data_IF_229679670028
#
_entry.id   IF_229679670028
#
_cell.length_a   1.000
_cell.length_b   1.000
_cell.length_c   1.000
_cell.angle_alpha   90.00
_cell.angle_beta   90.00
_cell.angle_gamma   90.00
#
_symmetry.space_group_name_H-M   'P 1'
#
loop_
_entity.id
_entity.type
_entity.pdbx_description
1 polymer ?
#
# COMPACT_ATOMS: atom_id res chain seq x y z
N UNK A 1 -56.35 62.66 10.76
CA UNK A 1 -55.76 61.83 11.33
C UNK A 1 -55.68 60.36 10.58
N UNK A 2 -55.03 59.87 9.93
CA UNK A 2 -54.80 58.57 8.94
C UNK A 2 -53.87 57.61 9.64
N UNK A 3 -53.93 56.73 9.84
CA UNK A 3 -52.55 55.81 10.78
C UNK A 3 -52.38 54.88 9.24
N UNK A 4 -51.18 55.45 8.93
CA UNK A 4 -50.44 54.21 7.57
C UNK A 4 -50.02 53.02 8.47
N UNK A 5 -50.48 51.89 8.24
CA UNK A 5 -50.03 50.40 9.09
C UNK A 5 -48.88 49.85 7.85
N UNK A 6 -47.83 50.38 8.41
CA UNK A 6 -46.72 49.24 7.45
C UNK A 6 -46.64 47.87 7.78
N UNK A 7 -47.08 47.29 6.61
CA UNK A 7 -47.17 45.85 6.63
C UNK A 7 -45.27 45.27 6.08
N UNK A 8 -44.61 45.09 7.04
CA UNK A 8 -43.03 44.29 6.79
C UNK A 8 -43.50 42.42 6.43
N UNK A 9 -43.33 42.54 5.14
CA UNK A 9 -43.15 41.50 4.32
C UNK A 9 -41.95 41.03 4.47
N UNK A 10 -41.48 39.96 5.64
CA UNK A 10 -40.07 39.25 5.73
C UNK A 10 -40.30 38.23 4.88
N UNK A 11 -39.25 38.75 3.70
CA UNK A 11 -39.12 37.64 2.69
C UNK A 11 -38.06 36.27 3.33
N UNK A 12 -38.40 35.64 3.40
CA UNK A 12 -37.37 34.23 3.74
C UNK A 12 -36.28 33.75 2.94
N UNK A 13 -35.66 34.09 2.05
CA UNK A 13 -34.77 33.81 1.35
C UNK A 13 -34.18 32.37 1.75
N UNK A 14 -34.75 31.28 1.51
CA UNK A 14 -34.26 30.11 1.77
C UNK A 14 -33.08 29.78 0.49
N UNK A 15 -31.72 29.92 1.19
CA UNK A 15 -30.64 29.35 0.42
C UNK A 15 -30.11 27.99 0.05
N UNK A 16 -29.85 27.65 -0.90
CA UNK A 16 -30.04 25.84 -1.04
C UNK A 16 -28.69 25.45 -0.79
N UNK A 17 -28.95 24.59 0.82
CA UNK A 17 -27.58 23.81 1.11
C UNK A 17 -27.13 22.96 0.08
N UNK A 18 -25.69 23.84 -0.94
CA UNK A 18 -24.70 22.81 -1.83
C UNK A 18 -24.22 22.02 -0.92
N UNK A 19 -25.10 20.35 -0.42
CA UNK A 19 -24.29 19.38 0.14
C UNK A 19 -23.05 19.17 -0.75
N UNK A 20 -21.94 19.51 -0.39
CA UNK A 20 -20.32 18.88 -0.91
C UNK A 20 -20.19 17.52 -0.69
N UNK A 21 -20.80 16.65 -1.59
CA UNK A 21 -20.22 15.32 -1.99
C UNK A 21 -18.76 15.53 -1.77
N UNK A 22 -18.36 15.01 -0.39
CA UNK A 22 -17.05 14.73 -0.11
C UNK A 22 -16.72 13.44 -1.31
N UNK A 23 -16.62 13.66 -2.49
CA UNK A 23 -15.46 12.50 -3.46
C UNK A 23 -14.41 12.12 -2.53
N UNK A 24 -14.22 10.58 -2.02
CA UNK A 24 -13.34 10.42 -1.58
C UNK A 24 -12.25 10.20 -2.58
N UNK A 25 -11.19 10.74 -2.70
CA UNK A 25 -10.27 10.94 -3.46
C UNK A 25 -9.77 9.43 -3.43
N UNK A 26 -10.16 8.70 -4.35
CA UNK A 26 -8.70 7.38 -4.54
C UNK A 26 -7.54 8.22 -5.12
N UNK A 27 -7.05 8.69 -4.29
CA UNK A 27 -5.71 8.87 -4.43
C UNK A 27 -4.64 7.84 -5.20
N UNK A 28 -5.33 7.75 -6.88
CA UNK A 28 -4.72 6.77 -7.05
C UNK A 28 -3.19 7.39 -7.47
N UNK A 29 -2.04 6.93 -6.98
CA UNK A 29 -0.73 6.91 -6.97
C UNK A 29 -0.40 6.14 -8.17
N UNK A 30 -0.30 6.60 -9.54
CA UNK A 30 -0.26 6.46 -10.55
C UNK A 30 1.24 6.00 -10.52
N UNK A 31 1.44 4.62 -9.69
CA UNK A 31 3.09 4.41 -10.03
C UNK A 31 3.42 3.83 -11.34
N UNK A 32 4.37 4.84 -12.45
CA UNK A 32 4.15 4.78 -13.71
C UNK A 32 4.06 2.94 -14.36
N UNK A 33 3.14 2.49 -15.26
CA UNK A 33 2.96 1.21 -16.17
C UNK A 33 4.30 0.60 -16.19
N UNK A 34 5.60 1.46 -16.33
CA UNK A 34 6.73 0.95 -16.08
C UNK A 34 8.02 0.84 -14.92
N UNK A 35 7.00 -0.62 -13.92
CA UNK A 35 7.59 -0.81 -12.95
C UNK A 35 8.67 -1.65 -13.76
N UNK A 36 9.51 -1.44 -14.53
CA UNK A 36 10.63 -1.96 -15.12
C UNK A 36 12.21 -1.50 -14.26
N UNK A 37 12.26 -1.93 -13.20
CA UNK A 37 13.81 -1.64 -12.91
C UNK A 37 13.86 -3.25 -11.85
N UNK A 38 15.20 -3.47 -12.02
CA UNK A 38 16.16 -4.45 -11.58
C UNK A 38 16.42 -4.50 -10.08
N UNK A 39 16.62 -5.69 -9.37
CA UNK A 39 16.64 -5.09 -7.52
C UNK A 39 17.71 -6.63 -7.62
N UNK A 40 18.37 -6.61 -6.30
CA UNK A 40 19.24 -7.43 -5.98
C UNK A 40 18.45 -8.37 -4.66
N UNK A 41 18.14 -9.31 -4.45
CA UNK A 41 17.48 -10.52 -3.69
C UNK A 41 18.22 -10.21 -2.83
N UNK A 42 17.95 -10.36 -1.12
CA UNK A 42 19.34 -11.04 -0.49
C UNK A 42 19.80 -12.05 -0.71
N UNK A 43 19.53 -12.92 -1.53
CA UNK A 43 20.08 -14.26 -1.94
C UNK A 43 21.55 -13.69 -2.83
N UNK A 44 20.69 -12.57 -3.53
CA UNK A 44 21.98 -11.67 -4.35
C UNK A 44 21.95 -12.11 -6.04
N UNK A 45 20.60 -12.65 -6.35
CA UNK A 45 20.24 -12.54 -7.37
C UNK A 45 19.71 -11.19 -7.83
N UNK A 46 19.63 -11.56 -9.25
CA UNK A 46 18.83 -9.86 -9.83
C UNK A 46 17.77 -10.33 -11.04
N UNK A 47 16.31 -9.75 -10.21
CA UNK A 47 15.23 -9.96 -10.53
C UNK A 47 14.68 -8.16 -11.15
N UNK A 48 13.96 -8.79 -12.25
CA UNK A 48 13.21 -7.30 -12.60
C UNK A 48 11.90 -7.77 -11.79
N UNK A 49 11.50 -6.31 -11.34
CA UNK A 49 10.36 -6.17 -10.46
C UNK A 49 9.13 -6.62 -11.07
N UNK A 50 8.38 -6.33 -12.51
CA UNK A 50 7.66 -6.94 -12.89
C UNK A 50 7.31 -8.27 -13.09
N UNK A 51 8.54 -9.29 -12.86
CA UNK A 51 7.88 -10.66 -12.73
C UNK A 51 7.10 -11.10 -11.75
N UNK A 52 6.85 -10.23 -10.75
CA UNK A 52 6.23 -10.30 -9.84
C UNK A 52 4.68 -10.34 -9.69
N UNK A 53 4.32 -8.89 -10.91
CA UNK A 53 3.41 -8.92 -11.29
C UNK A 53 2.66 -9.97 -12.03
N UNK A 54 1.20 -9.60 -12.18
CA UNK A 54 0.45 -10.74 -13.31
C UNK A 54 -0.27 -11.86 -12.41
N UNK A 55 0.03 -12.03 -11.70
CA UNK A 55 -0.55 -13.34 -10.41
C UNK A 55 -1.49 -13.22 -10.01
N UNK A 56 -1.45 -12.05 -9.42
CA UNK A 56 -2.76 -11.61 -8.40
C UNK A 56 -2.49 -10.50 -7.55
N UNK A 57 -3.53 -9.92 -6.72
CA UNK A 57 -2.81 -8.55 -5.48
C UNK A 57 -1.33 -9.13 -5.27
N UNK A 58 -0.55 -8.08 -5.44
CA UNK A 58 0.97 -8.34 -5.03
C UNK A 58 0.99 -7.12 -3.69
N UNK A 59 1.02 -7.54 -2.44
CA UNK A 59 1.83 -7.13 -1.18
C UNK A 59 3.32 -6.66 -1.57
N UNK A 60 3.55 -5.36 -1.32
CA UNK A 60 4.76 -4.09 -1.34
C UNK A 60 5.26 -4.10 0.23
N UNK A 61 6.03 -4.49 1.03
CA UNK A 61 6.17 -3.77 2.36
C UNK A 61 7.93 -3.26 2.22
N UNK A 62 7.54 -2.14 3.18
CA UNK A 62 8.92 -1.62 2.98
C UNK A 62 9.80 -1.86 4.38
N UNK A 63 10.56 -1.83 4.77
CA UNK A 63 11.23 -2.11 6.03
C UNK A 63 12.64 -2.42 6.66
N UNK A 64 12.90 -2.14 7.47
CA UNK A 64 14.39 -2.13 8.07
C UNK A 64 14.81 -2.78 9.41
N UNK A 65 15.77 -3.27 9.58
CA UNK A 65 16.48 -4.32 11.11
C UNK A 65 15.72 -3.45 11.66
N UNK A 66 16.07 -2.01 11.79
CA UNK A 66 16.06 -0.78 12.96
C UNK A 66 14.05 -1.24 13.55
N UNK A 67 13.49 -1.19 12.26
CA UNK A 67 11.95 -0.80 12.16
C UNK A 67 11.67 -2.18 12.83
N UNK A 68 10.76 -1.98 14.44
CA UNK A 68 10.06 -3.13 14.47
C UNK A 68 8.69 -3.77 14.50
N UNK A 69 7.87 -1.98 13.92
CA UNK A 69 6.66 -2.17 13.37
C UNK A 69 6.31 -3.15 11.86
N UNK A 70 7.60 -2.74 11.07
CA UNK A 70 7.64 -3.26 9.87
C UNK A 70 7.74 -4.78 9.91
N UNK A 71 8.61 -5.52 11.16
CA UNK A 71 9.06 -6.73 11.25
C UNK A 71 8.12 -7.38 11.38
N UNK A 72 6.71 -6.78 12.61
CA UNK A 72 5.42 -7.10 13.03
C UNK A 72 4.78 -7.22 11.36
N UNK A 73 4.15 -5.94 10.68
CA UNK A 73 3.77 -5.93 9.40
C UNK A 73 4.02 -7.39 8.44
N UNK A 74 5.24 -7.53 8.20
CA UNK A 74 5.77 -8.75 7.46
C UNK A 74 5.53 -9.95 7.88
N UNK A 75 5.33 -10.22 9.43
CA UNK A 75 4.91 -11.74 9.48
C UNK A 75 3.36 -11.73 9.44
N UNK A 76 2.76 -10.84 9.66
CA UNK A 76 0.86 -10.30 9.29
C UNK A 76 0.80 -10.71 7.82
N UNK A 77 1.29 -10.04 7.08
CA UNK A 77 1.37 -10.15 5.74
C UNK A 77 1.66 -11.36 5.08
N UNK A 78 2.56 -12.13 5.58
CA UNK A 78 2.64 -13.39 5.55
C UNK A 78 1.78 -14.62 5.65
N UNK A 79 0.96 -14.45 6.73
CA UNK A 79 -0.12 -14.92 6.95
C UNK A 79 -1.47 -15.03 6.20
N UNK A 80 -1.65 -13.23 5.20
CA UNK A 80 -2.48 -12.97 4.73
C UNK A 80 -2.29 -13.66 3.30
N UNK A 81 -0.83 -13.86 2.97
CA UNK A 81 -0.32 -14.44 1.74
C UNK A 81 -0.26 -15.47 1.42
N UNK A 82 -0.46 -16.22 2.71
CA UNK A 82 -0.56 -17.90 2.63
C UNK A 82 -1.92 -17.93 2.98
N UNK A 83 -2.90 -17.52 3.91
CA UNK A 83 -4.25 -17.58 3.49
C UNK A 83 -4.99 -17.46 1.88
N UNK A 84 -4.57 -16.34 1.74
CA UNK A 84 -5.05 -15.96 0.09
C UNK A 84 -4.53 -16.46 -0.97
N UNK A 85 -3.45 -17.29 -1.01
CA UNK A 85 -2.52 -18.11 -2.14
C UNK A 85 -3.14 -18.73 -3.01
N UNK A 86 -3.94 -19.16 -2.99
CA UNK A 86 -5.12 -19.83 -3.80
C UNK A 86 -5.45 -18.82 -4.72
N UNK A 87 -5.89 -17.28 -4.31
CA UNK A 87 -6.28 -16.33 -5.06
C UNK A 87 -4.98 -15.57 -6.02
N UNK A 88 -3.61 -15.92 -5.72
CA UNK A 88 -2.65 -15.56 -6.64
C UNK A 88 -2.34 -14.27 -5.34
N UNK A 89 -2.29 -14.31 -4.22
CA UNK A 89 -1.87 -13.12 -3.52
C UNK A 89 -0.41 -13.20 -3.09
N UNK A 90 0.19 -12.44 -3.02
CA UNK A 90 1.86 -12.56 -2.97
C UNK A 90 2.46 -11.37 -2.25
N UNK A 91 3.62 -11.41 -1.64
CA UNK A 91 4.60 -10.23 -1.18
C UNK A 91 6.23 -10.99 -1.85
N UNK A 92 6.16 -8.96 -1.60
CA UNK A 92 7.61 -8.80 -1.94
C UNK A 92 8.13 -7.98 -0.75
N UNK A 93 8.93 -8.01 0.19
CA UNK A 93 9.91 -7.04 1.22
C UNK A 93 10.77 -6.57 0.28
N UNK A 94 11.06 -4.97 0.27
CA UNK A 94 11.62 -4.24 -0.06
C UNK A 94 12.77 -3.51 1.32
N UNK A 95 13.95 -4.57 1.60
CA UNK A 95 14.64 -3.62 2.71
C UNK A 95 15.42 -2.47 2.38
N UNK A 96 15.33 -1.46 3.08
CA UNK A 96 16.30 -0.03 2.92
C UNK A 96 17.04 0.17 3.63
N UNK A 97 17.67 -0.86 4.37
CA UNK A 97 19.09 -0.70 5.60
C UNK A 97 20.01 -0.69 4.31
N UNK A 98 21.42 0.01 4.57
CA UNK A 98 22.30 0.74 3.86
C UNK A 98 23.41 -0.84 3.50
N UNK A 99 24.33 -0.69 2.75
CA UNK A 99 24.99 -1.68 2.11
C UNK A 99 25.49 -2.90 3.56
N UNK A 100 26.36 -1.49 4.24
CA UNK A 100 27.05 -2.43 5.50
C UNK A 100 25.70 -3.07 6.32
N UNK A 101 24.57 -3.03 5.94
CA UNK A 101 23.95 -3.92 6.97
C UNK A 101 23.43 -5.45 5.90
N UNK A 102 23.67 -5.70 5.17
CA UNK A 102 23.71 -6.59 3.61
C UNK A 102 23.32 -8.02 4.42
N UNK A 103 24.56 -8.22 5.39
CA UNK A 103 24.91 -9.66 5.91
C UNK A 103 23.82 -9.68 7.38
N UNK A 104 23.44 -8.80 7.82
CA UNK A 104 22.56 -8.44 8.73
C UNK A 104 21.25 -8.98 8.35
N UNK A 105 21.15 -8.38 7.15
CA UNK A 105 19.71 -8.34 6.57
C UNK A 105 19.39 -9.97 5.98
N UNK A 106 20.48 -10.73 5.72
CA UNK A 106 20.18 -11.89 5.21
C UNK A 106 20.51 -12.77 6.14
N UNK A 107 20.90 -12.96 7.73
CA UNK A 107 21.09 -13.74 8.75
C UNK A 107 19.75 -13.48 9.56
N UNK A 108 18.97 -11.88 9.13
CA UNK A 108 17.31 -12.03 9.79
C UNK A 108 16.57 -12.51 8.87
N UNK A 109 16.35 -12.79 7.73
CA UNK A 109 15.85 -13.22 6.66
C UNK A 109 15.45 -14.84 6.95
N UNK A 110 17.05 -15.42 6.46
CA UNK A 110 17.24 -16.73 6.88
C UNK A 110 16.77 -17.26 7.96
N UNK A 111 17.09 -16.37 9.48
CA UNK A 111 16.58 -16.96 10.35
C UNK A 111 15.15 -17.05 10.95
N UNK A 112 14.48 -16.10 10.57
CA UNK A 112 13.23 -15.92 10.74
C UNK A 112 11.91 -16.80 9.76
N UNK A 113 13.12 -17.23 8.66
CA UNK A 113 12.18 -18.28 7.69
C UNK A 113 11.25 -17.56 7.05
N UNK A 114 11.85 -16.64 6.43
CA UNK A 114 11.16 -15.63 5.25
C UNK A 114 10.99 -16.28 4.35
N UNK A 115 9.77 -16.71 3.87
CA UNK A 115 10.21 -17.97 2.15
C UNK A 115 9.80 -17.07 1.23
N UNK A 116 9.28 -15.64 1.58
CA UNK A 116 8.77 -14.25 0.19
C UNK A 116 10.07 -13.37 -0.08
N UNK A 117 10.44 -13.42 -1.63
CA UNK A 117 11.50 -12.30 -2.13
C UNK A 117 11.52 -11.35 -1.52
N UNK A 118 12.99 -10.65 -0.81
CA UNK A 118 13.71 -9.91 -0.36
C UNK A 118 14.41 -9.18 -1.14
N UNK A 119 13.65 -7.81 -1.87
CA UNK A 119 14.91 -6.97 -2.47
C UNK A 119 15.17 -6.21 -1.38
N UNK A 120 16.95 -5.97 -2.29
CA UNK A 120 17.78 -4.78 -1.51
C UNK A 120 17.81 -3.38 -1.91
N UNK A 121 17.39 -1.97 -1.45
CA UNK A 121 17.10 -0.91 -1.44
C UNK A 121 18.18 -0.15 -1.00
N UNK A 122 19.85 -0.09 -0.60
CA UNK A 122 20.61 0.09 0.50
C UNK A 122 20.87 1.52 0.03
N UNK A 123 20.20 2.50 -1.22
CA UNK A 123 20.04 4.02 -1.24
C UNK A 123 19.39 4.70 -1.75
N UNK A 124 18.27 3.35 -1.17
CA UNK A 124 16.99 3.89 -1.36
C UNK A 124 15.99 4.66 -2.60
N UNK A 125 16.79 4.14 -3.83
CA UNK A 125 16.36 4.58 -4.89
C UNK A 125 14.75 4.07 -5.24
N UNK A 126 14.98 3.08 -5.03
CA UNK A 126 13.35 2.20 -5.10
C UNK A 126 12.37 2.70 -4.47
N UNK A 127 12.29 2.78 -3.13
CA UNK A 127 11.41 3.07 -2.26
C UNK A 127 11.29 4.76 -2.16
N UNK A 128 12.00 5.50 -2.68
CA UNK A 128 12.07 7.20 -2.39
C UNK A 128 11.74 7.29 -3.94
N UNK A 129 12.15 6.66 -5.17
CA UNK A 129 12.07 7.45 -6.10
C UNK A 129 10.89 7.17 -7.06
N UNK A 130 10.87 5.27 -6.88
CA UNK A 130 9.86 4.54 -7.37
C UNK A 130 8.55 4.64 -6.94
N UNK A 131 8.66 4.25 -5.52
CA UNK A 131 7.64 3.99 -4.59
C UNK A 131 7.17 5.31 -3.64
N UNK A 132 7.43 6.32 -3.66
CA UNK A 132 7.51 7.31 -3.24
C UNK A 132 7.27 7.47 -1.96
N UNK A 133 7.85 6.52 -1.29
CA UNK A 133 7.85 6.17 0.37
C UNK A 133 8.46 7.25 0.91
N UNK A 134 7.34 7.68 2.23
CA UNK A 134 7.57 8.72 3.00
C UNK A 134 7.93 8.29 4.29
N UNK A 135 7.94 7.19 4.76
CA UNK A 135 8.40 6.74 6.48
C UNK A 135 8.22 5.31 6.28
N UNK A 136 8.72 4.50 7.16
CA UNK A 136 8.52 3.06 7.89
C UNK A 136 7.60 2.73 9.08
N UNK A 137 6.78 2.08 9.05
CA UNK A 137 6.16 1.04 7.83
C UNK A 137 5.61 1.59 7.05
N UNK A 138 5.79 1.65 5.38
CA UNK A 138 5.46 1.70 4.09
C UNK A 138 5.04 0.30 3.35
N UNK A 139 3.67 0.58 3.13
CA UNK A 139 3.08 -0.69 1.92
C UNK A 139 2.32 -0.60 1.41
N UNK A 140 1.50 -1.17 0.43
CA UNK A 140 1.05 -0.99 -1.11
C UNK A 140 0.45 -2.68 -1.15
N UNK A 141 -0.92 -2.24 -1.59
CA UNK A 141 -1.55 -3.47 -2.24
C UNK A 141 -1.60 -2.76 -3.91
N UNK A 142 -0.66 -3.32 -4.78
CA UNK A 142 -0.98 -3.37 -6.13
C UNK A 142 -1.80 -4.45 -6.76
N UNK A 143 -2.53 -4.14 -7.95
CA UNK A 143 -2.88 -4.84 -8.87
C UNK A 143 -2.18 -5.62 -9.85
N UNK A 144 -3.18 -6.52 -10.16
CA UNK A 144 -1.93 -7.80 -11.06
C UNK A 144 -1.24 -6.40 -11.87
N UNK A 145 -1.90 -5.52 -12.48
CA UNK A 145 -1.32 -4.78 -14.04
C UNK A 145 -0.05 -3.49 -13.47
N UNK A 146 0.14 -3.61 -11.83
CA UNK A 146 1.29 -2.95 -10.75
C UNK A 146 0.25 -1.45 -10.66
N UNK A 147 -0.87 -1.49 -10.68
CA UNK A 147 -1.18 0.03 -10.29
C UNK A 147 -1.36 -0.17 -9.16
N UNK A 148 -0.97 0.58 -8.26
CA UNK A 148 -1.78 0.66 -6.84
C UNK A 148 -3.28 0.70 -6.41
N UNK A 149 -3.36 0.13 -5.35
CA UNK A 149 -4.95 -0.22 -5.46
C UNK A 149 -4.85 0.87 -3.96
N UNK A 150 -4.14 0.28 -3.04
CA UNK A 150 -4.01 1.28 -1.57
C UNK A 150 -2.77 0.97 -1.49
N UNK A 151 -2.71 1.87 -0.35
CA UNK A 151 -1.09 2.90 0.53
C UNK A 151 -1.36 2.65 1.92
N UNK A 152 -0.57 2.39 2.75
CA UNK A 152 -0.16 2.33 4.10
C UNK A 152 0.65 2.60 4.46
N UNK A 153 1.39 3.52 5.94
CA UNK A 153 1.73 4.31 6.19
C UNK A 153 1.93 4.16 7.96
N UNK A 154 2.56 3.66 8.26
CA UNK A 154 2.34 3.24 9.75
C UNK A 154 2.05 1.56 9.90
N UNK A 155 2.17 1.06 11.13
CA UNK A 155 1.33 -0.03 11.44
C UNK A 155 1.26 -0.58 13.08
N UNK A 156 0.18 -1.04 13.19
CA UNK A 156 -0.17 -1.16 14.26
C UNK A 156 -0.76 -2.13 14.56
N UNK A 157 -0.40 -3.69 15.48
CA UNK A 157 -0.94 -4.52 15.44
C UNK A 157 -2.74 -4.65 15.11
N UNK A 158 -3.24 -5.85 14.53
CA UNK A 158 -4.55 -5.51 14.06
C UNK A 158 -5.18 -4.86 12.80
N UNK A 159 -4.05 -3.83 12.45
CA UNK A 159 -4.28 -2.96 11.04
C UNK A 159 -4.61 -4.15 10.02
N UNK A 160 -3.42 -5.24 9.82
CA UNK A 160 -3.39 -6.06 9.45
C UNK A 160 -5.33 -6.98 8.88
N UNK A 161 -6.24 -6.25 9.33
CA UNK A 161 -7.22 -6.95 9.56
C UNK A 161 -7.87 -6.10 8.35
N UNK A 162 -7.99 -4.38 8.30
CA UNK A 162 -7.77 -4.15 7.32
C UNK A 162 -7.59 -4.52 5.85
N UNK A 163 -6.07 -5.00 6.34
CA UNK A 163 -5.70 -4.53 4.67
C UNK A 163 -6.24 -6.35 4.48
N UNK A 164 -6.45 -7.10 5.15
CA UNK A 164 -7.01 -8.60 4.72
C UNK A 164 -8.47 -8.27 4.02
N UNK A 165 -9.28 -7.42 4.66
CA UNK A 165 -10.46 -6.97 3.86
C UNK A 165 -10.30 -6.22 2.47
N UNK A 166 -9.56 -5.47 2.33
CA UNK A 166 -9.16 -4.31 1.33
C UNK A 166 -8.60 -5.62 0.01
N UNK A 167 -7.72 -6.64 0.55
CA UNK A 167 -7.06 -8.16 -0.38
C UNK A 167 -8.38 -8.66 -0.74
N UNK A 168 -9.84 -8.80 0.02
CA UNK A 168 -11.05 -9.07 -0.18
C UNK A 168 -11.79 -8.74 -1.55
N UNK A 169 -12.08 -7.66 -0.79
CA UNK A 169 -12.50 -6.96 -2.02
C UNK A 169 -12.04 -6.57 -3.27
N UNK A 170 -10.36 -6.51 -3.60
CA UNK A 170 -10.03 -6.65 -4.31
C UNK A 170 -9.88 -7.92 -5.51
N UNK A 171 -9.59 -8.85 -4.70
CA UNK A 171 -9.98 -10.00 -5.14
C UNK A 171 -11.53 -10.39 -6.04
N UNK A 172 -12.34 -9.73 -5.45
CA UNK A 172 -13.43 -9.18 -5.77
C UNK A 172 -13.86 -8.93 -6.91
N UNK A 173 -13.33 -7.59 -6.85
CA UNK A 173 -13.43 -6.83 -8.22
C UNK A 173 -12.89 -7.24 -8.99
N UNK A 174 -11.71 -8.33 -9.41
CA UNK A 174 -10.59 -9.05 -9.87
C UNK A 174 -11.21 -9.90 -11.21
N UNK A 175 -12.59 -10.85 -10.10
CA UNK A 175 -13.28 -11.65 -10.48
C UNK A 175 -14.34 -11.62 -10.99
N UNK A 176 -14.85 -10.43 -11.03
CA UNK A 176 -16.10 -9.74 -11.75
C UNK A 176 -15.58 -8.79 -13.04
N UNK A 177 -14.43 -9.10 -13.38
CA UNK A 177 -13.60 -8.40 -14.78
C UNK A 177 -13.07 -9.34 -15.45
N UNK A 178 -13.06 -10.52 -15.03
CA UNK A 178 -12.70 -11.63 -15.63
C UNK A 178 -13.80 -12.69 -16.46
#
# INVERSE_FOLDING_TARGET
MKLFRSLLVSACVALPSVVFAQAKGTDSLHIPANLKFTATTVQGDEVNFKDFLGKGPLLVSFWALWCEPCKQEMKAFKVLTDKFKSEGVHLVAVNTDQVRSVAKVRAFVATQGLDFPVLLDPDGDIARDIFSMESLPYSLILMPDGTVYKKHIGYTAGDEKETEKEIVELIDQLKKKS
#
